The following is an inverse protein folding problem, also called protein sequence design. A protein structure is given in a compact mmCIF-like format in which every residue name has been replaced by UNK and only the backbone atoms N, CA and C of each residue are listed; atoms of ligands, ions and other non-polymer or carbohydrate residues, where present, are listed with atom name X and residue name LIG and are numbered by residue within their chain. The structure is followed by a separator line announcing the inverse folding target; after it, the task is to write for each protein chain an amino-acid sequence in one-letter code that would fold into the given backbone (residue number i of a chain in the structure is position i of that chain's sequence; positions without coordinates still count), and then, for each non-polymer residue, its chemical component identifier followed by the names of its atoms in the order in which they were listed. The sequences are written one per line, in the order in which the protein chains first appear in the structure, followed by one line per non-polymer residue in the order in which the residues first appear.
data_IF_539747757890
#
_entry.id   IF_539747757890
#
_cell.length_a   1.000
_cell.length_b   1.000
_cell.length_c   1.000
_cell.angle_alpha   90.00
_cell.angle_beta   90.00
_cell.angle_gamma   90.00
#
_symmetry.space_group_name_H-M   'P 1'
#
loop_
_entity.id
_entity.type
_entity.pdbx_description
1 polymer ?
#
# COMPACT_ATOMS: atom_id res chain seq x y z
N UNK A 1 1.78 7.60 3.94
CA UNK A 1 0.74 7.45 2.68
C UNK A 1 0.20 5.90 2.56
N UNK A 2 1.25 5.16 2.30
CA UNK A 2 0.87 3.44 1.51
C UNK A 2 0.45 2.69 2.30
N UNK A 3 0.46 2.93 3.43
CA UNK A 3 0.13 1.99 4.90
C UNK A 3 -1.10 2.62 4.93
N UNK A 4 -1.28 3.36 5.53
CA UNK A 4 -2.90 3.97 5.59
C UNK A 4 -3.91 3.37 4.86
N UNK A 5 -3.41 3.49 3.25
CA UNK A 5 -4.23 2.81 2.12
C UNK A 5 -4.67 1.78 2.50
N UNK A 6 -3.50 0.90 2.87
CA UNK A 6 -3.88 -0.55 2.43
C UNK A 6 -4.15 -1.24 3.88
N UNK A 7 -4.15 -0.33 5.16
CA UNK A 7 -4.52 -0.79 6.48
C UNK A 7 -6.14 -0.52 6.51
N UNK A 8 -6.67 0.72 5.99
CA UNK A 8 -7.88 1.15 5.83
C UNK A 8 -8.84 0.63 4.98
N UNK A 9 -8.04 -0.12 3.89
CA UNK A 9 -9.23 -0.78 3.13
C UNK A 9 -9.28 -2.01 3.15
N UNK A 10 -7.93 -2.69 4.05
CA UNK A 10 -8.22 -3.94 4.73
C UNK A 10 -9.35 -4.33 6.35
N UNK A 11 -9.23 -2.72 6.37
CA UNK A 11 -10.49 -2.53 7.85
C UNK A 11 -11.60 -2.80 7.49
N UNK A 12 -11.64 -1.74 5.82
CA UNK A 12 -13.09 -1.75 5.42
C UNK A 12 -13.81 -2.84 4.75
N UNK A 13 -12.46 -3.74 4.45
CA UNK A 13 -12.75 -5.51 3.93
C UNK A 13 -13.43 -6.41 5.39
N UNK A 14 -12.78 -6.16 6.26
CA UNK A 14 -13.21 -6.93 7.20
C UNK A 14 -14.58 -6.28 7.65
N UNK A 15 -14.53 -5.15 7.37
CA UNK A 15 -16.59 -4.40 7.71
C UNK A 15 -17.06 -5.13 7.04
N UNK A 16 -16.72 -5.38 6.28
CA UNK A 16 -17.91 -5.78 4.53
C UNK A 16 -18.26 -7.22 4.99
N UNK A 17 -17.04 -7.92 5.33
CA UNK A 17 -16.92 -9.60 5.95
C UNK A 17 -17.92 -9.68 6.91
N UNK A 18 -17.71 -8.99 8.01
CA UNK A 18 -18.81 -8.79 9.82
C UNK A 18 -20.26 -8.42 9.18
N UNK A 19 -20.57 -7.88 7.91
CA UNK A 19 -22.13 -7.70 7.79
C UNK A 19 -22.71 -6.41 8.01
N UNK A 20 -21.59 -5.44 8.19
CA UNK A 20 -22.12 -4.27 8.47
C UNK A 20 -22.05 -3.43 7.24
N UNK A 21 -22.73 -2.60 7.59
CA UNK A 21 -23.43 -1.67 6.75
C UNK A 21 -23.39 -0.22 6.60
N UNK A 22 -22.84 0.39 5.34
CA UNK A 22 -23.07 1.59 5.77
C UNK A 22 -24.45 2.55 5.23
N UNK A 23 -24.39 3.30 6.68
CA UNK A 23 -26.10 3.89 6.47
C UNK A 23 -26.34 4.74 5.38
N UNK A 24 -25.70 5.07 4.45
CA UNK A 24 -26.27 5.67 3.45
C UNK A 24 -25.53 5.41 2.36
N UNK A 25 -25.68 6.37 1.44
CA UNK A 25 -25.44 5.67 -0.58
C UNK A 25 -24.92 7.06 -0.98
N UNK A 26 -23.93 7.08 -1.69
CA UNK A 26 -23.68 8.45 -2.67
C UNK A 26 -24.42 8.11 -3.35
N UNK A 27 -25.38 9.69 -4.12
CA UNK A 27 -25.89 9.18 -5.31
C UNK A 27 -25.19 9.08 -6.58
N UNK A 28 -23.93 10.13 -7.12
CA UNK A 28 -23.54 9.70 -7.63
C UNK A 28 -21.74 9.52 -7.47
N UNK A 29 -21.38 8.14 -7.31
CA UNK A 29 -19.83 7.94 -6.73
C UNK A 29 -19.13 8.32 -7.25
N UNK A 30 -19.25 7.91 -9.50
CA UNK A 30 -18.33 8.64 -10.24
C UNK A 30 -18.08 9.94 -10.34
N UNK A 31 -19.14 10.70 -10.13
CA UNK A 31 -19.20 12.23 -10.05
C UNK A 31 -18.27 12.84 -8.64
N UNK A 32 -18.88 11.79 -7.70
CA UNK A 32 -18.09 12.57 -6.55
C UNK A 32 -16.60 12.75 -6.41
N UNK A 33 -15.95 10.96 -6.69
CA UNK A 33 -14.56 11.01 -6.65
C UNK A 33 -13.93 12.19 -7.65
N UNK A 34 -14.74 13.01 -9.17
CA UNK A 34 -13.92 13.64 -9.64
C UNK A 34 -13.98 15.37 -8.48
N UNK A 35 -15.25 15.66 -7.85
CA UNK A 35 -15.42 16.94 -7.52
C UNK A 35 -14.49 16.73 -6.13
N UNK A 36 -14.39 15.47 -5.03
CA UNK A 36 -13.42 15.61 -4.39
C UNK A 36 -11.93 15.75 -4.55
N UNK A 37 -11.74 15.40 -5.49
CA UNK A 37 -10.46 15.56 -6.51
C UNK A 37 -10.04 16.76 -6.82
N UNK A 38 -10.74 17.63 -7.08
CA UNK A 38 -10.73 18.45 -7.61
C UNK A 38 -11.12 20.19 -6.93
N UNK A 39 -11.47 19.84 -5.63
CA UNK A 39 -11.97 20.74 -4.38
C UNK A 39 -10.95 21.36 -3.42
N UNK A 40 -10.68 22.66 -4.32
CA UNK A 40 -9.33 23.70 -3.41
C UNK A 40 -9.79 24.12 -2.49
N UNK A 41 -10.74 24.22 -2.34
CA UNK A 41 -11.53 24.62 -1.19
C UNK A 41 -11.34 23.86 0.15
N UNK A 42 -10.90 22.63 -0.43
CA UNK A 42 -11.13 21.12 0.75
C UNK A 42 -12.60 21.03 1.56
N UNK A 43 -13.42 21.57 1.03
CA UNK A 43 -14.69 21.51 1.91
C UNK A 43 -15.32 20.04 1.64
N UNK A 44 -14.86 19.26 0.14
CA UNK A 44 -15.24 18.37 -0.29
C UNK A 44 -16.82 17.40 0.15
N UNK A 45 -17.71 18.38 -0.34
CA UNK A 45 -19.28 18.17 -0.04
C UNK A 45 -19.33 17.23 -1.20
N UNK A 46 -20.05 16.07 -0.50
CA UNK A 46 -20.33 14.83 -1.41
C UNK A 46 -22.12 14.71 -1.25
N UNK A 47 -22.57 14.34 -2.11
CA UNK A 47 -24.35 14.33 -2.34
C UNK A 47 -24.65 12.62 -1.88
N UNK A 48 -25.55 12.49 -0.75
CA UNK A 48 -25.88 11.36 -0.25
C UNK A 48 -26.97 11.03 0.09
N UNK A 49 -27.42 9.35 -0.05
CA UNK A 49 -29.00 9.77 0.50
C UNK A 49 -29.66 10.30 1.42
N UNK A 50 -28.68 10.56 2.67
CA UNK A 50 -28.69 11.65 3.99
C UNK A 50 -28.44 12.71 3.74
N UNK A 51 -28.59 13.50 2.19
CA UNK A 51 -28.42 14.90 2.33
C UNK A 51 -26.59 15.36 1.99
N UNK A 52 -26.69 16.63 2.05
CA UNK A 52 -25.03 16.95 2.20
C UNK A 52 -24.11 16.08 3.64
N UNK A 53 -22.96 16.18 2.95
CA UNK A 53 -22.16 15.18 4.24
C UNK A 53 -20.67 15.86 3.83
N UNK A 54 -19.95 16.23 4.29
CA UNK A 54 -18.49 16.08 3.83
C UNK A 54 -17.78 14.62 3.55
N UNK A 55 -16.54 14.49 2.64
CA UNK A 55 -15.82 13.16 2.76
C UNK A 55 -14.97 13.28 3.92
N UNK A 56 -15.13 13.77 4.50
CA UNK A 56 -14.58 13.54 6.00
C UNK A 56 -15.27 12.82 7.22
N UNK A 57 -16.77 13.11 6.54
CA UNK A 57 -17.87 12.68 7.55
C UNK A 57 -18.03 11.29 6.90
N UNK A 58 -17.87 10.74 5.86
CA UNK A 58 -17.85 9.77 5.38
C UNK A 58 -16.92 8.48 5.83
N UNK A 59 -15.92 9.49 5.63
CA UNK A 59 -14.51 8.32 6.17
C UNK A 59 -15.13 8.43 7.67
N UNK A 60 -15.18 9.33 8.51
CA UNK A 60 -15.28 8.75 9.94
C UNK A 60 -16.85 7.70 10.24
N UNK A 61 -17.40 7.98 9.75
CA UNK A 61 -18.49 6.50 9.22
C UNK A 61 -17.88 5.17 9.73
N UNK A 62 -16.68 4.95 8.21
CA UNK A 62 -16.29 4.34 8.47
C UNK A 62 -14.97 3.58 9.21
N UNK A 63 -14.62 4.68 9.89
CA UNK A 63 -13.74 4.67 10.67
C UNK A 63 -14.17 4.07 11.80
N UNK A 64 -15.51 4.65 12.45
CA UNK A 64 -16.45 4.30 13.61
C UNK A 64 -16.88 2.98 13.80
N UNK A 65 -17.30 2.34 12.41
CA UNK A 65 -17.47 1.15 12.27
C UNK A 65 -16.26 0.06 12.35
N UNK A 66 -14.94 0.34 11.62
CA UNK A 66 -13.77 -0.51 11.61
C UNK A 66 -13.42 -0.78 13.32
N UNK A 67 -13.15 0.45 14.10
CA UNK A 67 -12.87 1.11 15.44
C UNK A 67 -13.90 -0.54 16.33
N UNK A 68 -15.12 0.05 15.80
CA UNK A 68 -16.20 -1.56 16.84
C UNK A 68 -15.58 -2.85 16.50
N UNK A 69 -14.70 -3.07 15.31
CA UNK A 69 -14.57 -4.59 15.11
C UNK A 69 -13.31 -4.94 16.16
N UNK A 70 -12.41 -4.03 16.74
CA UNK A 70 -11.64 -4.40 17.87
C UNK A 70 -10.71 -5.12 17.31
N UNK A 71 -10.16 -5.09 15.61
CA UNK A 71 -9.16 -6.55 15.50
C UNK A 71 -7.96 -6.30 15.82
N UNK A 72 -7.04 -7.36 16.41
CA UNK A 72 -6.16 -7.17 16.61
C UNK A 72 -5.05 -6.60 16.06
N UNK A 73 -4.24 -5.84 16.52
CA UNK A 73 -2.76 -4.89 15.58
C UNK A 73 -3.83 -4.18 14.90
N UNK A 74 -4.68 -3.13 14.62
CA UNK A 74 -5.48 -2.16 14.12
C UNK A 74 -5.07 -0.99 14.61
N UNK A 75 -4.62 -0.93 15.98
CA UNK A 75 -4.25 0.17 16.66
C UNK A 75 -3.93 1.51 15.96
N UNK A 76 -2.42 1.00 15.80
CA UNK A 76 -1.82 1.76 14.33
C UNK A 76 -2.52 2.65 13.52
N UNK A 77 -3.23 1.48 12.71
CA UNK A 77 -4.10 2.41 11.25
C UNK A 77 -5.34 3.10 11.89
N UNK A 78 -5.90 2.44 12.78
CA UNK A 78 -7.46 3.32 13.18
C UNK A 78 -6.53 4.95 13.95
N UNK A 79 -5.47 4.75 14.54
CA UNK A 79 -4.86 5.62 15.16
C UNK A 79 -4.24 7.28 13.94
N UNK A 80 -3.95 6.35 13.55
CA UNK A 80 -3.58 7.19 11.82
C UNK A 80 -4.14 8.15 11.32
N UNK A 81 -5.82 6.59 11.00
CA UNK A 81 -6.95 7.27 10.14
C UNK A 81 -7.57 8.13 11.08
N UNK A 82 -7.30 8.36 12.21
CA UNK A 82 -8.47 9.34 12.99
C UNK A 82 -7.30 10.74 12.98
N UNK A 83 -6.54 10.19 13.17
CA UNK A 83 -5.26 11.69 13.04
C UNK A 83 -5.33 12.18 11.98
N UNK A 84 -5.35 11.84 10.97
CA UNK A 84 -5.50 12.64 9.46
C UNK A 84 -7.00 12.77 9.68
N UNK A 85 -7.89 12.11 9.48
CA UNK A 85 -9.10 12.81 9.26
C UNK A 85 -9.03 14.55 10.09
N UNK A 86 -8.69 14.20 11.38
CA UNK A 86 -9.02 15.45 12.65
C UNK A 86 -7.98 16.53 11.79
N UNK A 87 -6.67 16.42 11.22
CA UNK A 87 -6.15 16.95 10.70
C UNK A 87 -6.74 17.43 9.17
N UNK A 88 -7.18 16.85 8.70
CA UNK A 88 -7.38 17.44 7.35
C UNK A 88 -8.89 18.43 7.55
N UNK A 89 -9.57 18.19 8.48
CA UNK A 89 -10.81 18.76 8.73
C UNK A 89 -10.22 20.37 9.35
N UNK A 90 -9.06 20.32 10.23
CA UNK A 90 -8.41 21.86 10.25
C UNK A 90 -7.63 22.64 9.44
N UNK A 91 -6.34 21.60 8.94
CA UNK A 91 -6.12 22.15 8.23
C UNK A 91 -5.56 21.04 7.12
N UNK A 92 -5.66 20.97 6.17
CA UNK A 92 -4.66 19.88 5.18
C UNK A 92 -3.49 19.82 4.81
N UNK A 93 -3.17 20.83 4.81
CA UNK A 93 -1.36 21.25 4.73
C UNK A 93 -0.58 20.43 5.70
N UNK A 94 -0.96 20.85 6.62
CA UNK A 94 -0.34 19.97 7.98
C UNK A 94 0.36 18.61 7.78
N UNK A 95 -0.59 17.69 6.42
CA UNK A 95 -0.22 16.66 6.66
C UNK A 95 0.72 16.46 5.49
N UNK A 96 1.53 17.42 5.50
CA UNK A 96 2.81 17.47 4.20
C UNK A 96 3.28 16.73 4.43
N UNK A 97 4.45 15.99 5.77
CA UNK A 97 5.07 14.70 6.45
C UNK A 97 4.71 13.53 5.86
N UNK A 98 3.29 12.88 5.49
CA UNK A 98 3.09 11.94 5.35
C UNK A 98 2.11 11.48 4.43
N UNK A 99 1.21 12.68 3.60
CA UNK A 99 0.29 12.65 2.70
C UNK A 99 1.04 13.34 1.40
N UNK A 100 1.11 12.20 0.05
CA UNK A 100 1.72 12.79 -0.99
C UNK A 100 1.41 13.92 -1.89
N UNK A 101 -0.12 14.17 -1.81
CA UNK A 101 -0.35 15.29 -2.47
C UNK A 101 -0.50 16.59 -1.86
N UNK A 102 -0.21 16.46 -0.43
CA UNK A 102 0.13 17.67 -0.08
C UNK A 102 2.31 18.11 0.28
N UNK A 103 2.55 16.83 0.33
CA UNK A 103 3.73 17.04 0.11
C UNK A 103 4.49 17.68 -1.20
N UNK A 104 3.80 16.80 -2.08
CA UNK A 104 3.86 17.27 -3.36
C UNK A 104 3.51 18.74 -3.81
N UNK A 105 2.18 18.98 -3.47
CA UNK A 105 1.58 20.67 -3.65
C UNK A 105 2.41 21.55 -3.28
N UNK A 106 2.79 21.76 -1.80
CA UNK A 106 3.76 22.63 -1.57
C UNK A 106 5.26 22.40 -2.16
N UNK A 107 5.66 21.48 -2.30
CA UNK A 107 6.90 21.44 -2.66
C UNK A 107 6.65 22.38 -4.35
N UNK A 108 5.72 22.04 -5.09
CA UNK A 108 5.45 22.82 -6.04
C UNK A 108 4.76 24.25 -6.46
N UNK A 109 4.50 24.01 -5.12
CA UNK A 109 4.05 25.73 -5.24
C UNK A 109 4.72 26.67 -4.68
N UNK A 110 5.95 25.98 -3.92
CA UNK A 110 7.17 26.55 -3.22
C UNK A 110 7.55 26.98 -4.62
N UNK A 111 8.53 26.31 -5.62
CA UNK A 111 9.08 26.87 -6.56
C UNK A 111 8.93 27.26 -7.93
N UNK A 112 6.97 27.24 -7.72
CA UNK A 112 6.27 28.30 -8.54
C UNK A 112 6.51 29.47 -8.14
N UNK A 113 6.51 29.72 -6.44
CA UNK A 113 6.67 30.73 -6.21
C UNK A 113 8.23 31.53 -6.43
N UNK A 114 9.08 30.42 -6.34
CA UNK A 114 10.28 30.49 -5.94
C UNK A 114 10.88 31.31 -7.99
N UNK A 115 10.32 30.79 -8.77
CA UNK A 115 10.80 30.79 -10.06
C UNK A 115 9.96 32.10 -11.12
N UNK A 116 8.56 32.71 -10.10
CA UNK A 116 7.76 33.36 -10.60
C UNK A 116 7.42 32.51 -12.22
N UNK A 117 6.95 31.35 -11.35
CA UNK A 117 6.03 30.20 -12.80
C UNK A 117 4.29 30.33 -12.24
N UNK A 118 3.85 30.61 -13.62
CA UNK A 118 2.62 30.75 -13.75
C UNK A 118 1.80 28.84 -14.15
N UNK A 119 0.96 28.96 -13.12
CA UNK A 119 0.10 27.33 -13.14
C UNK A 119 -0.39 27.16 -14.68
N UNK A 120 -0.81 28.13 -15.35
CA UNK A 120 -1.35 28.14 -16.42
C UNK A 120 0.05 28.27 -17.77
N UNK A 121 0.68 29.46 -17.57
CA UNK A 121 1.50 29.62 -18.83
C UNK A 121 2.54 28.61 -18.83
N UNK A 122 3.21 27.92 -17.54
CA UNK A 122 4.19 27.34 -17.17
C UNK A 122 4.10 25.95 -16.80
N UNK A 123 2.77 25.64 -17.58
CA UNK A 123 1.87 23.74 -16.74
C UNK A 123 3.22 23.14 -17.37
N UNK A 124 3.88 22.82 -18.80
CA UNK A 124 4.80 21.76 -19.68
C UNK A 124 6.03 21.81 -18.10
N UNK A 125 6.25 22.30 -17.79
CA UNK A 125 7.54 22.61 -16.68
C UNK A 125 7.13 22.21 -15.06
N UNK A 126 5.82 22.49 -14.88
CA UNK A 126 5.35 22.21 -13.52
C UNK A 126 4.76 20.90 -13.75
N UNK A 127 4.70 20.13 -15.08
CA UNK A 127 3.68 18.71 -15.00
C UNK A 127 5.52 17.91 -14.92
N UNK A 128 6.83 18.56 -15.63
CA UNK A 128 7.68 17.73 -15.19
C UNK A 128 8.06 17.49 -14.43
N UNK A 129 8.05 18.79 -13.13
CA UNK A 129 8.33 18.41 -11.34
C UNK A 129 7.21 17.71 -10.87
N UNK A 130 6.06 17.62 -11.42
CA UNK A 130 5.18 16.60 -10.59
C UNK A 130 5.31 14.82 -11.16
N UNK A 131 6.32 14.67 -12.23
CA UNK A 131 6.88 13.66 -12.73
C UNK A 131 7.73 13.32 -12.08
N UNK A 132 8.71 14.49 -11.87
CA UNK A 132 10.18 14.39 -11.07
C UNK A 132 9.78 13.84 -9.30
N UNK A 133 8.60 14.18 -9.17
CA UNK A 133 8.35 13.88 -7.17
C UNK A 133 7.95 12.02 -7.31
N UNK A 134 7.76 11.64 -8.33
CA UNK A 134 7.65 10.18 -8.07
C UNK A 134 8.85 9.13 -8.90
N UNK A 135 9.88 9.92 -9.30
CA UNK A 135 11.05 9.34 -9.90
C UNK A 135 12.07 8.39 -8.64
N UNK A 136 11.85 7.30 -9.12
CA UNK A 136 12.61 5.91 -8.07
C UNK A 136 14.04 6.08 -7.99
N UNK A 137 14.77 6.94 -9.01
CA UNK A 137 16.12 6.94 -8.65
C UNK A 137 16.49 7.82 -7.51
N UNK A 138 17.53 7.16 -6.71
CA UNK A 138 17.51 7.88 -5.19
C UNK A 138 18.16 9.41 -4.66
N UNK A 139 18.98 9.67 -6.53
CA UNK A 139 19.80 10.60 -6.57
C UNK A 139 19.21 12.15 -7.58
N UNK A 140 17.64 11.36 -8.28
CA UNK A 140 16.95 12.28 -8.67
C UNK A 140 15.42 12.72 -8.52
N UNK A 141 15.35 11.85 -7.45
CA UNK A 141 13.77 11.99 -7.00
C UNK A 141 13.12 12.62 -6.01
N UNK A 142 12.31 13.64 -6.10
CA UNK A 142 12.19 15.33 -5.59
C UNK A 142 11.14 14.24 -4.15
N UNK A 143 10.83 13.12 -4.01
CA UNK A 143 10.40 12.68 -2.75
C UNK A 143 11.43 12.26 -1.95
N UNK A 144 12.42 11.93 -2.66
CA UNK A 144 13.79 11.02 -1.97
C UNK A 144 14.32 12.50 -1.53
N UNK A 145 14.93 13.47 -2.10
CA UNK A 145 15.61 14.71 -1.45
C UNK A 145 14.22 14.67 -0.05
N UNK A 146 12.94 14.57 -0.35
CA UNK A 146 12.56 15.51 0.87
C UNK A 146 12.31 14.35 2.06
N UNK A 147 12.56 13.01 2.10
CA UNK A 147 13.28 11.78 2.61
C UNK A 147 14.40 12.36 3.11
N UNK A 148 15.70 12.58 2.67
CA UNK A 148 16.91 12.90 2.90
C UNK A 148 17.14 14.29 3.97
N UNK A 149 16.44 14.91 3.76
CA UNK A 149 15.82 16.55 4.71
C UNK A 149 14.83 15.77 5.75
N UNK A 150 14.94 14.67 6.22
CA UNK A 150 13.80 15.15 7.25
C UNK A 150 12.20 15.31 7.36
N UNK A 151 11.95 15.68 6.30
CA UNK A 151 10.67 16.54 5.86
C UNK A 151 9.47 15.52 5.78
N UNK A 152 10.10 14.19 5.49
CA UNK A 152 8.87 12.80 5.27
C UNK A 152 8.86 12.06 6.83
N UNK A 153 7.75 11.87 6.72
CA UNK A 153 7.83 10.30 7.98
C UNK A 153 8.00 9.15 7.44
N UNK A 154 8.87 8.33 7.62
CA UNK A 154 8.90 6.80 7.63
C UNK A 154 8.65 5.85 8.60
N UNK A 155 8.08 4.89 7.67
CA UNK A 155 7.38 4.08 8.95
C UNK A 155 8.37 2.26 8.98
N UNK A 156 9.53 2.22 7.84
CA UNK A 156 10.49 1.02 7.71
C UNK A 156 11.77 2.00 7.72
N UNK A 157 13.17 1.27 8.41
CA UNK A 157 14.24 1.91 8.13
C UNK A 157 15.12 1.40 6.85
N UNK A 158 16.05 1.86 6.09
CA UNK A 158 16.69 1.83 4.86
C UNK A 158 17.43 0.16 4.81
N UNK A 159 17.97 0.12 6.30
CA UNK A 159 18.10 -1.45 6.36
C UNK A 159 17.52 -2.53 6.45
N UNK A 160 15.96 -2.27 6.62
CA UNK A 160 14.69 -3.22 6.48
C UNK A 160 14.20 -3.55 4.90
N UNK A 161 14.51 -2.06 4.11
CA UNK A 161 14.00 -1.97 2.69
C UNK A 161 15.09 -2.92 2.25
N UNK A 162 16.58 -2.68 2.24
CA UNK A 162 17.33 -3.66 1.45
C UNK A 162 17.56 -4.86 2.02
N UNK A 163 17.53 -5.20 3.18
CA UNK A 163 16.75 -6.59 3.36
C UNK A 163 15.62 -7.25 3.24
N UNK A 164 15.15 -6.30 2.62
CA UNK A 164 13.51 -7.13 1.73
C UNK A 164 13.84 -7.24 0.49
N UNK A 165 14.79 -6.79 -0.14
CA UNK A 165 14.97 -7.23 -1.76
C UNK A 165 15.32 -8.48 -2.18
N UNK A 166 16.61 -9.56 -0.92
CA UNK A 166 17.12 -10.60 -0.99
C UNK A 166 16.31 -11.61 0.22
N UNK A 167 15.33 -10.81 1.32
CA UNK A 167 14.54 -11.64 2.10
C UNK A 167 12.83 -11.87 1.58
N UNK A 168 12.82 -12.87 1.21
CA UNK A 168 10.86 -12.94 1.42
C UNK A 168 10.56 -12.88 2.65
N UNK A 169 9.44 -12.34 2.22
CA UNK A 169 8.44 -12.27 4.14
C UNK A 169 8.03 -13.75 4.56
N UNK A 170 8.30 -14.26 5.77
CA UNK A 170 8.58 -15.39 6.65
C UNK A 170 7.14 -15.88 6.74
N UNK A 171 5.90 -15.11 6.66
CA UNK A 171 4.56 -15.74 7.23
C UNK A 171 4.00 -16.28 6.09
N UNK A 172 4.44 -16.22 4.92
CA UNK A 172 3.72 -16.26 3.71
C UNK A 172 4.05 -17.20 2.81
N UNK A 173 3.45 -18.19 1.85
CA UNK A 173 4.25 -18.73 0.67
C UNK A 173 5.27 -18.42 0.14
N UNK A 174 5.35 -16.78 0.06
CA UNK A 174 6.44 -15.94 -0.98
C UNK A 174 8.06 -16.64 -0.22
N UNK A 175 8.12 -16.94 1.32
CA UNK A 175 8.98 -17.94 2.44
C UNK A 175 9.57 -19.30 1.55
N UNK A 176 8.37 -19.93 0.71
CA UNK A 176 8.92 -20.71 0.14
C UNK A 176 9.20 -21.12 -1.10
N UNK A 177 8.91 -19.80 -1.93
CA UNK A 177 9.51 -19.33 -3.26
C UNK A 177 11.22 -19.05 -3.19
N UNK A 178 11.14 -18.11 -2.38
CA UNK A 178 12.45 -17.33 -2.37
C UNK A 178 13.63 -18.81 -2.05
N UNK A 179 12.73 -19.29 -1.18
CA UNK A 179 14.43 -20.99 -0.40
C UNK A 179 13.94 -21.86 -1.86
N UNK A 180 13.23 -22.07 -2.64
CA UNK A 180 13.19 -22.75 -3.60
C UNK A 180 13.97 -22.33 -4.98
N UNK A 181 13.39 -20.97 -5.20
CA UNK A 181 14.96 -20.26 -6.12
C UNK A 181 16.21 -20.42 -5.73
N UNK A 182 16.60 -19.94 -4.10
CA UNK A 182 17.78 -19.48 -3.75
C UNK A 182 18.62 -21.48 -4.09
N UNK A 183 17.92 -22.56 -3.50
CA UNK A 183 18.28 -23.93 -3.85
C UNK A 183 18.45 -24.18 -5.12
N UNK A 184 17.51 -24.44 -5.66
CA UNK A 184 17.21 -25.31 -6.90
C UNK A 184 17.05 -24.36 -8.16
N UNK A 185 17.45 -23.01 -8.40
CA UNK A 185 17.33 -21.93 -9.45
C UNK A 185 17.62 -22.88 -11.11
N UNK A 186 18.55 -23.63 -10.90
CA UNK A 186 18.86 -23.74 -12.71
C UNK A 186 18.39 -25.00 -13.03
N UNK A 187 17.26 -25.55 -12.30
CA UNK A 187 16.09 -27.15 -12.13
C UNK A 187 15.11 -26.37 -12.75
N UNK A 188 14.55 -25.01 -12.42
CA UNK A 188 13.35 -24.47 -12.32
C UNK A 188 13.10 -23.88 -13.92
N UNK A 189 12.34 -24.51 -14.70
CA UNK A 189 11.60 -23.60 -15.97
C UNK A 189 10.79 -22.70 -15.74
N UNK A 190 10.05 -22.61 -14.36
CA UNK A 190 8.76 -21.87 -14.33
C UNK A 190 8.43 -22.20 -12.50
N UNK A 191 7.97 -20.60 -12.39
CA UNK A 191 7.59 -20.48 -10.90
C UNK A 191 6.40 -19.52 -11.06
N UNK A 192 5.69 -19.66 -10.46
CA UNK A 192 4.11 -18.90 -10.08
C UNK A 192 4.27 -18.76 -8.51
N UNK A 193 2.90 -18.32 -8.39
CA UNK A 193 2.40 -18.10 -6.97
C UNK A 193 1.79 -19.31 -6.18
N UNK A 194 0.99 -20.28 -7.10
CA UNK A 194 0.66 -21.53 -6.76
C UNK A 194 1.38 -22.93 -6.70
N UNK A 195 2.34 -22.82 -8.14
CA UNK A 195 3.46 -23.72 -8.31
C UNK A 195 4.63 -22.86 -8.63
N UNK A 196 5.58 -24.65 -9.16
CA UNK A 196 6.65 -24.60 -9.73
C UNK A 196 6.92 -25.91 -10.36
N UNK A 197 7.65 -25.62 -11.45
CA UNK A 197 7.42 -26.77 -12.80
C UNK A 197 9.13 -26.90 -13.06
N UNK A 198 9.60 -28.00 -13.14
CA UNK A 198 11.07 -28.45 -13.35
C UNK A 198 10.98 -28.37 -15.22
N UNK A 199 12.49 -28.13 -15.61
CA UNK A 199 12.67 -28.73 -17.39
C UNK A 199 12.68 -30.36 -17.49
N UNK A 200 12.79 -31.04 -16.12
CA UNK A 200 12.04 -32.34 -16.29
C UNK A 200 10.51 -32.54 -16.23
N UNK A 201 10.14 -31.75 -16.14
CA UNK A 201 8.58 -31.94 -16.27
C UNK A 201 7.72 -32.06 -14.54
N UNK A 202 8.31 -32.10 -13.77
CA UNK A 202 7.97 -32.33 -12.37
C UNK A 202 7.31 -30.78 -12.06
N UNK A 203 5.95 -31.07 -11.29
CA UNK A 203 5.24 -30.39 -11.31
C UNK A 203 5.15 -29.92 -9.25
N UNK A 204 5.61 -29.22 -8.44
CA UNK A 204 5.12 -28.71 -7.20
C UNK A 204 4.17 -27.41 -6.90
N UNK A 205 3.17 -28.34 -6.49
CA UNK A 205 1.98 -27.16 -5.86
C UNK A 205 2.99 -26.57 -4.98
N UNK A 206 2.43 -25.59 -4.40
CA UNK A 206 2.82 -24.41 -3.10
C UNK A 206 1.41 -23.99 -2.48
N UNK A 207 1.02 -24.71 -0.98
CA UNK A 207 -0.04 -24.58 -0.13
C UNK A 207 -0.62 -23.04 -0.08
N UNK A 208 -1.55 -22.95 -0.11
CA UNK A 208 -2.47 -21.40 0.33
C UNK A 208 -1.98 -21.28 1.75
N UNK A 209 -1.79 -22.24 2.46
CA UNK A 209 -1.96 -22.28 4.14
C UNK A 209 -1.13 -23.61 4.36
N UNK A 210 -0.03 -23.19 6.06
CA UNK A 210 0.63 -24.15 6.29
C UNK A 210 1.60 -23.22 7.18
N UNK A 211 2.42 -24.33 7.83
CA UNK A 211 3.54 -23.68 8.59
C UNK A 211 4.86 -23.62 7.43
N UNK A 212 4.76 -22.49 7.50
CA UNK A 212 5.66 -22.23 6.30
C UNK A 212 7.17 -22.27 6.49
N UNK A 213 7.74 -21.92 7.80
CA UNK A 213 8.48 -22.41 8.12
C UNK A 213 9.20 -23.83 8.52
N UNK A 214 8.21 -24.53 8.76
CA UNK A 214 8.75 -26.66 8.75
C UNK A 214 8.44 -26.55 7.20
N UNK A 215 8.43 -26.19 6.46
CA UNK A 215 8.29 -26.63 5.24
C UNK A 215 9.36 -25.79 4.11
N UNK A 216 10.03 -24.78 4.99
CA UNK A 216 11.02 -24.33 4.29
C UNK A 216 12.07 -24.76 4.78
N UNK A 217 12.22 -25.50 5.95
CA UNK A 217 13.52 -26.54 6.93
C UNK A 217 13.23 -27.46 5.41
N UNK A 218 12.46 -28.04 5.48
CA UNK A 218 12.01 -29.54 4.19
C UNK A 218 12.55 -28.86 2.99
N UNK A 219 12.83 -27.88 2.33
CA UNK A 219 13.36 -27.48 1.28
C UNK A 219 14.44 -27.42 1.51
N UNK A 220 15.39 -26.39 2.74
CA UNK A 220 16.57 -26.84 2.77
C UNK A 220 17.44 -28.48 3.37
N UNK A 221 16.25 -29.30 3.72
CA UNK A 221 16.92 -30.67 3.95
C UNK A 221 16.70 -31.78 2.68
N UNK A 222 16.47 -30.91 1.46
CA UNK A 222 16.32 -32.00 0.22
C UNK A 222 17.03 -31.77 -0.66
N UNK A 223 17.13 -33.52 -0.94
CA UNK A 223 18.25 -33.15 -2.21
C UNK A 223 17.67 -32.94 -3.56
N UNK A 224 16.19 -32.96 -3.57
CA UNK A 224 15.66 -32.66 -5.28
C UNK A 224 14.68 -31.94 -5.14
N UNK A 225 13.91 -31.28 -6.08
CA UNK A 225 12.66 -31.34 -6.26
C UNK A 225 11.38 -32.07 -6.36
N UNK A 226 11.73 -33.27 -7.31
CA UNK A 226 11.55 -34.78 -7.21
C UNK A 226 10.46 -35.26 -5.75
N UNK A 227 11.69 -35.09 -5.02
CA UNK A 227 11.55 -35.43 -3.41
C UNK A 227 10.24 -34.78 -2.83
N UNK A 228 10.87 -33.39 -2.82
CA UNK A 228 10.09 -32.95 -2.48
C UNK A 228 8.29 -32.87 -3.08
N UNK A 229 8.52 -32.49 -4.30
CA UNK A 229 6.97 -32.95 -4.87
C UNK A 229 6.37 -34.26 -4.43
N UNK A 230 7.19 -35.23 -4.32
CA UNK A 230 6.68 -36.20 -3.51
C UNK A 230 5.98 -36.26 -2.44
N UNK A 231 6.46 -35.48 -1.50
CA UNK A 231 6.40 -35.41 -0.11
C UNK A 231 5.07 -34.47 0.01
N UNK A 232 5.35 -33.43 -0.54
CA UNK A 232 4.22 -32.79 -0.48
C UNK A 232 2.73 -32.77 -1.11
N UNK A 233 3.21 -33.93 -2.24
CA UNK A 233 1.54 -34.64 -2.64
C UNK A 233 0.95 -35.40 -1.66
N UNK A 234 1.67 -36.42 -1.41
CA UNK A 234 1.03 -37.45 0.00
C UNK A 234 0.54 -36.17 1.01
N UNK A 235 0.81 -35.60 1.24
CA UNK A 235 0.13 -34.81 2.52
C UNK A 235 -1.35 -33.83 1.97
N UNK A 236 -1.89 -33.86 1.04
CA UNK A 236 -3.34 -33.31 0.29
C UNK A 236 -4.33 -34.96 0.61
#
# INVERSE_FOLDING_TARGET
AIALRAGTTNLVAALIESGWKLGFELRDPVKAIKAVSRDESYKWLLDTSRGSMSAIDVQRAYWEGAKALQLPGSDWVLGEWSDALDTLERDPLELFDRCDWVAKKLLLDQFAESEDLDWTRDRLSLQSLDLAYCNVDPEAGLYQALVEDGSMQTLVSDEEIEAARDTAPQGTRALLRGALVAKFAPQIRQLSWGALETHQGTRLALPETGDFAAMREQIESATSLEELASTWSDAE
#
